data_IF_475900411889
#
_entry.id   IF_475900411889
#
_cell.length_a   1.000
_cell.length_b   1.000
_cell.length_c   1.000
_cell.angle_alpha   90.00
_cell.angle_beta   90.00
_cell.angle_gamma   90.00
#
_symmetry.space_group_name_H-M   'P 1'
#
loop_
_entity.id
_entity.type
_entity.pdbx_description
1 polymer ?
#
# COMPACT_ATOMS: atom_id res chain seq x y z
N UNK A 1 -22.46 -19.42 17.63
CA UNK A 1 -21.44 -18.01 16.69
C UNK A 1 -20.07 -18.47 16.17
N UNK A 2 -20.05 -18.55 14.31
CA UNK A 2 -19.11 -19.07 13.65
C UNK A 2 -18.17 -17.88 13.34
N UNK A 3 -17.61 -17.45 13.68
CA UNK A 3 -16.99 -15.71 12.84
C UNK A 3 -16.64 -16.28 11.70
N UNK A 4 -17.07 -15.63 10.74
CA UNK A 4 -16.70 -15.20 9.38
C UNK A 4 -15.35 -14.76 9.02
N UNK A 5 -14.18 -15.79 8.99
CA UNK A 5 -12.90 -15.36 9.00
C UNK A 5 -12.55 -14.43 7.56
N UNK A 6 -12.50 -13.26 7.02
CA UNK A 6 -12.59 -12.83 6.06
C UNK A 6 -11.45 -14.05 5.39
N UNK A 7 -11.23 -14.32 4.18
CA UNK A 7 -10.28 -15.18 3.38
C UNK A 7 -9.24 -14.02 3.13
N UNK A 8 -7.67 -14.54 2.54
CA UNK A 8 -6.62 -13.74 2.56
C UNK A 8 -7.10 -13.12 1.18
N UNK A 9 -7.22 -11.43 1.73
CA UNK A 9 -7.26 -10.56 1.35
C UNK A 9 -5.04 -10.38 0.66
N UNK A 10 -5.50 -10.24 -0.87
CA UNK A 10 -4.01 -9.83 -1.29
C UNK A 10 -3.98 -8.23 -0.98
N UNK A 11 -2.22 -8.41 -0.58
CA UNK A 11 -2.37 -7.16 0.28
C UNK A 11 -2.17 -6.22 -1.40
N UNK A 12 -2.70 -5.01 -0.93
CA UNK A 12 -2.49 -3.46 -1.67
C UNK A 12 -1.02 -3.40 -2.70
N UNK A 13 -1.48 -3.39 -3.85
CA UNK A 13 -0.08 -2.96 -4.76
C UNK A 13 0.51 -1.50 -4.53
N UNK A 14 1.75 -1.43 -4.73
CA UNK A 14 2.54 0.06 -4.44
C UNK A 14 1.87 0.87 -5.17
N UNK A 15 1.31 0.50 -6.54
CA UNK A 15 0.59 1.32 -7.48
C UNK A 15 -0.66 2.10 -6.89
N UNK A 16 -1.42 0.83 -6.46
CA UNK A 16 -2.88 1.32 -5.81
C UNK A 16 -2.52 2.22 -4.35
N UNK A 17 -1.58 1.84 -3.33
CA UNK A 17 -1.20 2.66 -2.29
C UNK A 17 -0.63 3.99 -2.84
N UNK A 18 -0.04 4.06 -3.88
CA UNK A 18 0.36 5.58 -3.94
C UNK A 18 -0.78 6.62 -4.76
N UNK A 19 -1.70 5.94 -5.55
CA UNK A 19 -2.82 5.93 -6.02
C UNK A 19 -3.77 7.01 -4.80
N UNK A 20 -3.96 6.09 -3.52
CA UNK A 20 -4.94 6.98 -2.23
C UNK A 20 -4.30 7.50 -1.58
N UNK A 21 -2.76 7.23 -1.38
CA UNK A 21 -2.21 8.20 -0.91
C UNK A 21 -3.11 9.58 -2.20
N UNK A 22 -2.39 9.78 -3.10
CA UNK A 22 -2.73 11.30 -3.91
C UNK A 22 -4.47 11.63 -3.59
N UNK A 23 -5.28 10.62 -3.65
CA UNK A 23 -6.59 11.14 -3.60
C UNK A 23 -6.97 11.82 -2.42
N UNK A 24 -6.14 11.13 -1.27
CA UNK A 24 -6.34 11.70 -0.18
C UNK A 24 -5.98 13.49 0.22
N UNK A 25 -4.76 13.34 -0.76
CA UNK A 25 -3.80 14.59 -0.51
C UNK A 25 -4.85 15.51 -1.57
N UNK A 26 -6.44 15.62 -1.95
CA UNK A 26 -6.63 16.32 -2.60
C UNK A 26 -8.57 16.68 -1.74
N UNK A 27 -8.25 15.39 -0.91
CA UNK A 27 -9.89 15.52 0.44
C UNK A 27 -9.19 16.75 1.16
N UNK A 28 -10.33 18.16 1.09
CA UNK A 28 -9.39 18.56 2.46
C UNK A 28 -10.27 17.78 3.71
N UNK A 29 -10.63 16.92 3.46
CA UNK A 29 -11.29 16.22 5.08
C UNK A 29 -10.57 14.85 4.92
N UNK A 30 -9.82 14.23 4.56
CA UNK A 30 -8.44 13.80 4.71
C UNK A 30 -7.49 13.78 5.65
N UNK A 31 -7.82 13.27 6.75
CA UNK A 31 -6.90 13.42 7.64
C UNK A 31 -5.21 13.14 7.17
N UNK A 32 -4.37 13.84 7.39
CA UNK A 32 -2.88 13.96 6.89
C UNK A 32 -2.22 12.62 7.39
N UNK A 33 -2.32 12.15 7.86
CA UNK A 33 -1.94 10.93 8.57
C UNK A 33 -2.06 9.62 8.01
N UNK A 34 -3.34 9.17 7.00
CA UNK A 34 -3.99 8.56 6.30
C UNK A 34 -3.01 8.58 5.16
N UNK A 35 -3.66 9.85 4.50
CA UNK A 35 -2.39 9.68 3.30
C UNK A 35 -0.92 9.31 3.57
N UNK A 36 -0.27 9.88 4.26
CA UNK A 36 1.26 9.38 4.97
C UNK A 36 0.85 7.80 4.85
N UNK A 37 0.65 7.47 5.62
CA UNK A 37 0.45 5.87 5.61
C UNK A 37 -0.11 5.00 4.11
N UNK A 38 -0.78 5.18 3.67
CA UNK A 38 -0.87 4.94 2.03
C UNK A 38 0.84 5.17 1.09
N UNK A 39 1.24 6.47 1.47
CA UNK A 39 2.38 6.61 0.96
C UNK A 39 3.62 6.11 1.05
N UNK A 40 3.65 5.78 2.69
CA UNK A 40 4.46 4.68 3.00
C UNK A 40 4.13 3.19 2.83
N UNK A 41 3.18 2.36 2.67
CA UNK A 41 2.89 1.63 2.16
C UNK A 41 3.58 0.90 0.21
N UNK A 42 3.14 2.07 -0.73
CA UNK A 42 3.64 2.38 -1.84
C UNK A 42 5.25 2.27 -1.68
N UNK A 43 5.50 2.85 -1.25
CA UNK A 43 7.12 3.06 -0.75
C UNK A 43 7.78 1.51 -0.28
N UNK A 44 7.04 1.01 0.31
CA UNK A 44 7.42 -0.33 1.25
C UNK A 44 7.15 -1.98 0.11
N UNK A 45 6.13 -1.68 -0.87
CA UNK A 45 6.18 -2.21 -2.07
C UNK A 45 7.06 -2.16 -2.85
N UNK A 46 7.47 -1.21 -3.04
CA UNK A 46 8.26 -0.54 -4.00
C UNK A 46 9.66 -1.01 -3.92
N UNK A 47 10.38 -0.96 -2.56
CA UNK A 47 11.42 -2.03 -2.21
C UNK A 47 11.31 -3.08 -2.09
N UNK A 48 10.09 -3.68 -2.04
CA UNK A 48 10.02 -5.41 -2.11
C UNK A 48 10.40 -5.35 -3.33
N UNK A 49 9.80 -4.88 -4.13
CA UNK A 49 10.08 -5.29 -5.91
C UNK A 49 11.27 -4.96 -6.28
N UNK A 50 11.97 -4.13 -6.09
CA UNK A 50 13.45 -4.06 -6.02
C UNK A 50 14.48 -4.54 -5.40
N UNK A 51 13.82 -5.43 -4.37
CA UNK A 51 15.20 -6.77 -3.93
C UNK A 51 14.60 -7.75 -4.65
N UNK A 52 13.62 -7.98 -4.98
CA UNK A 52 12.99 -9.35 -5.74
C UNK A 52 13.96 -9.02 -7.76
N UNK A 53 13.94 -7.46 -7.96
CA UNK A 53 14.64 -7.29 -9.00
C UNK A 53 16.31 -8.12 -8.65
N UNK A 54 16.74 -7.05 -7.64
CA UNK A 54 18.20 -7.08 -7.32
C UNK A 54 18.80 -8.84 -7.27
N UNK A 55 17.62 -9.85 -6.57
CA UNK A 55 17.77 -11.18 -6.24
C UNK A 55 17.94 -11.71 -7.44
N UNK A 56 17.27 -11.48 -8.23
CA UNK A 56 17.20 -12.31 -9.67
C UNK A 56 18.38 -11.93 -10.51
N UNK A 57 18.84 -11.35 -9.98
CA UNK A 57 20.34 -10.50 -11.04
C UNK A 57 21.66 -11.17 -10.71
N UNK A 58 21.54 -11.71 -9.05
CA UNK A 58 22.65 -13.03 -8.72
C UNK A 58 22.85 -13.90 -9.22
#
# INVERSE_FOLDING_TARGET
>A
MKTDQPGPVEPPTAAMCRRKAAELLQDPHAAPEEATAWALLAVAGELKDIRRLLERRR
#
